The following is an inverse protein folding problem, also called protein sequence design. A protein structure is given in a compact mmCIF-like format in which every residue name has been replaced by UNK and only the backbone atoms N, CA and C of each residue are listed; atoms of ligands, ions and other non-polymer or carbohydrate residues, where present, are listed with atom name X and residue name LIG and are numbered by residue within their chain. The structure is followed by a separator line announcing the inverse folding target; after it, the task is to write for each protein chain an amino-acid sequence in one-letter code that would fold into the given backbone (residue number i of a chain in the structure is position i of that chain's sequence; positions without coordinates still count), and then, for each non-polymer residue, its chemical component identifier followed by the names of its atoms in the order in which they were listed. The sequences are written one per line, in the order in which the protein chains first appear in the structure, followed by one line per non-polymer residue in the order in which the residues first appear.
data_IF_979114283878
#
_entry.id   IF_979114283878
#
_cell.length_a   1.000
_cell.length_b   1.000
_cell.length_c   1.000
_cell.angle_alpha   90.00
_cell.angle_beta   90.00
_cell.angle_gamma   90.00
#
_symmetry.space_group_name_H-M   'P 1'
#
loop_
_entity.id
_entity.type
_entity.pdbx_description
1 polymer ?
#
# COMPACT_ATOMS: atom_id res chain seq x y z
N UNK A 1 -6.54 -61.22 4.12
CA UNK A 1 -6.21 -60.47 4.87
C UNK A 1 -7.61 -59.67 5.10
N UNK A 2 -7.83 -59.56 6.54
CA UNK A 2 -9.34 -59.19 6.76
C UNK A 2 -9.62 -57.69 6.71
N UNK A 3 -10.39 -57.51 5.41
CA UNK A 3 -11.03 -56.37 4.45
C UNK A 3 -11.82 -55.67 6.10
N UNK A 4 -11.98 -55.92 7.20
CA UNK A 4 -12.84 -55.38 8.18
C UNK A 4 -12.64 -53.95 8.13
N UNK A 5 -11.26 -53.34 8.30
CA UNK A 5 -11.02 -51.63 8.45
C UNK A 5 -10.51 -51.25 7.64
N UNK A 6 -10.19 -51.06 6.39
CA UNK A 6 -10.17 -50.64 5.14
C UNK A 6 -11.31 -49.56 4.45
N UNK A 7 -10.88 -49.17 3.94
CA UNK A 7 -12.04 -47.37 4.07
C UNK A 7 -11.50 -47.17 2.15
N UNK A 8 -12.79 -47.29 1.10
CA UNK A 8 -12.37 -46.83 -0.33
C UNK A 8 -12.19 -45.79 -0.40
N UNK A 9 -11.42 -45.04 -1.25
CA UNK A 9 -11.08 -43.92 -1.62
C UNK A 9 -11.96 -42.47 -1.43
N UNK A 10 -13.16 -43.35 -2.26
CA UNK A 10 -14.43 -42.34 -2.00
C UNK A 10 -14.40 -42.03 -0.30
N UNK A 11 -14.72 -42.88 0.22
CA UNK A 11 -15.61 -42.59 1.69
C UNK A 11 -14.47 -41.89 2.36
N UNK A 12 -12.92 -42.18 2.01
CA UNK A 12 -11.83 -41.76 2.46
C UNK A 12 -12.09 -40.18 2.52
N UNK A 13 -12.56 -39.60 0.91
CA UNK A 13 -12.66 -38.49 0.48
C UNK A 13 -13.91 -37.32 1.13
N UNK A 14 -15.02 -38.36 1.60
CA UNK A 14 -15.66 -37.81 2.54
C UNK A 14 -15.96 -37.20 3.85
N UNK A 15 -14.83 -38.32 4.97
CA UNK A 15 -14.35 -38.30 5.83
C UNK A 15 -13.37 -37.26 6.04
N UNK A 16 -12.35 -36.89 5.05
CA UNK A 16 -11.10 -36.07 5.32
C UNK A 16 -11.67 -34.46 4.76
N UNK A 17 -12.67 -35.09 4.16
CA UNK A 17 -13.23 -33.82 2.89
C UNK A 17 -12.10 -32.89 1.84
N UNK A 18 -11.54 -34.18 1.59
CA UNK A 18 -10.74 -34.10 0.60
C UNK A 18 -10.91 -35.11 -0.77
N UNK A 19 -10.39 -33.98 -2.17
CA UNK A 19 -10.84 -34.41 -3.65
C UNK A 19 -10.74 -35.90 -3.62
N UNK A 20 -11.09 -37.20 -4.62
CA UNK A 20 -10.57 -38.02 -4.92
C UNK A 20 -9.37 -37.56 -5.64
N UNK A 21 -9.69 -36.47 -6.26
CA UNK A 21 -8.31 -36.00 -6.86
C UNK A 21 -6.85 -35.71 -6.18
N UNK A 22 -7.07 -34.96 -5.20
CA UNK A 22 -6.11 -34.18 -4.37
C UNK A 22 -5.34 -35.69 -3.86
N UNK A 23 -6.33 -37.16 -3.56
CA UNK A 23 -6.21 -38.30 -2.97
C UNK A 23 -5.07 -38.65 -3.53
N UNK A 24 -5.29 -39.06 -4.71
CA UNK A 24 -4.79 -39.45 -5.92
C UNK A 24 -3.35 -39.07 -6.41
N UNK A 25 -3.37 -37.52 -6.53
CA UNK A 25 -2.23 -36.41 -6.24
C UNK A 25 -0.90 -36.97 -5.60
N UNK A 26 -1.50 -36.83 -4.06
CA UNK A 26 -0.69 -37.03 -3.06
C UNK A 26 -0.28 -38.77 -2.97
N UNK A 27 -0.85 -39.95 -3.45
CA UNK A 27 0.13 -41.10 -3.83
C UNK A 27 0.96 -41.29 -4.96
N UNK A 28 0.44 -39.53 -6.53
CA UNK A 28 1.50 -39.70 -7.15
C UNK A 28 2.36 -39.18 -6.57
N UNK A 29 2.54 -38.22 -5.75
CA UNK A 29 3.56 -37.58 -5.42
C UNK A 29 4.55 -37.91 -4.09
N UNK A 30 3.78 -39.35 -3.32
CA UNK A 30 4.46 -40.49 -3.15
C UNK A 30 4.22 -39.85 -1.09
N UNK A 31 3.44 -38.78 -1.14
CA UNK A 31 2.54 -38.43 0.20
C UNK A 31 1.92 -39.17 0.99
N UNK A 32 1.44 -40.05 0.75
CA UNK A 32 -0.02 -41.14 0.63
C UNK A 32 0.14 -42.07 0.06
N UNK A 33 0.62 -43.18 0.86
CA UNK A 33 1.01 -44.13 0.08
C UNK A 33 -1.08 -45.44 0.18
N UNK A 34 -1.86 -45.61 -0.51
CA UNK A 34 -3.00 -46.75 -0.09
C UNK A 34 -2.44 -47.75 0.66
N UNK A 35 -2.95 -48.93 1.34
CA UNK A 35 -2.35 -49.60 2.26
C UNK A 35 -2.92 -50.89 1.11
N UNK A 36 -4.08 -50.79 0.21
CA UNK A 36 -4.17 -52.00 -0.29
C UNK A 36 -4.52 -51.22 -1.97
N UNK A 37 -4.28 -52.33 -3.03
CA UNK A 37 -4.62 -51.39 -4.35
C UNK A 37 -5.57 -53.31 -5.16
N UNK A 38 -6.93 -52.86 -5.29
CA UNK A 38 -7.50 -53.89 -5.95
C UNK A 38 -6.30 -54.32 -7.48
N UNK A 39 -6.23 -55.56 -7.56
CA UNK A 39 -5.37 -56.06 -8.56
C UNK A 39 -6.54 -55.89 -10.05
N UNK A 40 -8.02 -56.53 -9.53
CA UNK A 40 -9.04 -56.62 -10.16
C UNK A 40 -9.66 -55.40 -11.07
N UNK A 41 -9.77 -54.58 -10.26
CA UNK A 41 -10.27 -53.36 -10.10
C UNK A 41 -9.45 -52.24 -10.18
N UNK A 42 -8.54 -51.74 -9.79
CA UNK A 42 -7.27 -50.44 -9.72
C UNK A 42 -7.56 -49.61 -8.35
N UNK A 43 -8.91 -50.64 -7.58
CA UNK A 43 -9.45 -49.53 -6.40
C UNK A 43 -8.80 -49.64 -5.22
N UNK A 44 -8.74 -48.19 -4.99
CA UNK A 44 -7.56 -47.84 -3.75
C UNK A 44 -8.34 -48.05 -2.02
N UNK A 45 -7.76 -48.32 -1.54
CA UNK A 45 -8.12 -48.85 0.29
C UNK A 45 -7.03 -48.07 1.24
N UNK A 46 -7.73 -47.30 1.85
CA UNK A 46 -7.09 -47.05 3.48
C UNK A 46 -7.03 -47.34 4.24
N UNK A 47 -5.84 -47.58 5.30
CA UNK A 47 -6.80 -48.25 6.87
C UNK A 47 -6.21 -47.03 7.50
N UNK A 48 -6.27 -46.94 8.97
CA UNK A 48 -6.15 -46.28 10.08
C UNK A 48 -4.60 -45.31 10.16
N UNK A 49 -3.68 -46.26 9.59
CA UNK A 49 -2.24 -45.02 9.57
C UNK A 49 -2.41 -44.69 8.48
N UNK A 50 -2.93 -44.50 7.49
CA UNK A 50 -2.62 -43.62 6.06
C UNK A 50 -4.12 -42.30 7.27
N UNK A 51 -4.74 -42.37 7.66
CA UNK A 51 -5.48 -41.39 8.06
C UNK A 51 -4.70 -40.78 9.24
N UNK A 52 -3.89 -41.08 10.37
CA UNK A 52 -2.65 -40.04 10.82
C UNK A 52 -2.05 -39.60 9.98
N UNK A 53 -1.34 -39.91 8.45
CA UNK A 53 -0.99 -39.33 7.50
C UNK A 53 -1.91 -37.78 7.17
N UNK A 54 -2.74 -38.48 6.85
CA UNK A 54 -4.16 -37.47 6.17
C UNK A 54 -4.31 -36.10 6.88
N UNK A 55 -4.33 -36.80 8.36
CA UNK A 55 -4.45 -35.64 9.50
C UNK A 55 -3.15 -34.66 9.58
N UNK A 56 -2.39 -35.65 9.32
CA UNK A 56 -0.72 -34.35 9.54
C UNK A 56 -0.88 -33.58 8.26
N UNK A 57 -1.08 -34.44 7.33
CA UNK A 57 -1.52 -33.28 5.95
C UNK A 57 -2.43 -32.32 5.97
N UNK A 58 -3.56 -32.63 6.32
CA UNK A 58 -4.38 -31.10 6.60
C UNK A 58 -3.89 -30.48 7.84
N UNK A 59 -2.83 -30.83 8.76
CA UNK A 59 -2.93 -29.93 9.81
C UNK A 59 -1.77 -28.91 9.32
N UNK A 60 -0.99 -29.19 8.70
CA UNK A 60 0.00 -28.71 7.90
C UNK A 60 -0.48 -28.08 7.02
N UNK A 61 -1.14 -28.48 6.20
CA UNK A 61 -1.88 -27.29 5.03
C UNK A 61 -2.44 -26.08 5.24
N UNK A 62 -3.29 -26.43 6.82
CA UNK A 62 -4.07 -24.93 7.17
C UNK A 62 -2.75 -24.20 7.91
N UNK A 63 -1.43 -24.75 8.05
CA UNK A 63 -0.77 -23.74 8.23
C UNK A 63 0.11 -23.30 6.85
N UNK A 64 -0.68 -23.34 5.75
CA UNK A 64 0.09 -22.96 4.48
C UNK A 64 1.55 -23.39 4.19
N UNK A 65 1.70 -24.86 4.90
CA UNK A 65 3.10 -25.41 4.66
C UNK A 65 2.89 -25.61 3.03
N UNK A 66 3.87 -25.86 2.45
CA UNK A 66 4.19 -26.68 1.30
C UNK A 66 3.59 -28.08 1.16
N UNK A 67 3.25 -28.73 0.15
CA UNK A 67 3.01 -30.24 0.05
C UNK A 67 4.79 -31.27 -0.18
N UNK A 68 5.54 -30.24 -0.62
CA UNK A 68 7.23 -30.78 -0.62
C UNK A 68 7.79 -30.31 1.14
N UNK A 69 7.08 -30.01 1.78
CA UNK A 69 7.60 -29.21 3.19
C UNK A 69 7.23 -30.68 3.98
N UNK A 70 6.14 -31.06 3.27
CA UNK A 70 4.79 -31.82 4.38
C UNK A 70 5.80 -33.26 4.12
N UNK A 71 6.10 -33.59 2.83
CA UNK A 71 7.02 -35.06 2.30
C UNK A 71 8.16 -35.29 2.75
N UNK A 72 8.34 -33.72 2.81
CA UNK A 72 10.47 -34.13 3.92
C UNK A 72 9.99 -34.61 5.16
N UNK A 73 8.72 -33.97 5.95
CA UNK A 73 8.67 -33.92 7.43
C UNK A 73 7.86 -35.56 7.25
N UNK A 74 6.83 -36.05 6.43
CA UNK A 74 6.60 -37.44 6.95
C UNK A 74 7.54 -38.45 6.54
N UNK A 75 8.74 -38.21 5.65
CA UNK A 75 9.39 -39.22 5.64
C UNK A 75 10.75 -38.92 6.91
N UNK A 76 11.14 -37.72 7.75
CA UNK A 76 11.90 -37.99 8.81
C UNK A 76 11.23 -37.18 9.94
N UNK A 77 10.39 -37.65 10.60
CA UNK A 77 9.46 -38.02 12.03
C UNK A 77 10.56 -37.27 12.26
N UNK A 78 10.95 -36.07 12.97
CA UNK A 78 11.59 -35.19 14.21
C UNK A 78 11.09 -34.32 15.13
N UNK A 79 11.16 -34.08 16.45
CA UNK A 79 10.26 -33.28 16.89
C UNK A 79 10.97 -32.21 16.66
N UNK A 80 12.17 -31.92 16.57
CA UNK A 80 13.33 -30.23 16.57
C UNK A 80 13.20 -30.19 15.15
N UNK A 81 12.71 -31.36 13.88
CA UNK A 81 12.48 -30.59 12.91
C UNK A 81 11.18 -29.85 12.79
N UNK A 82 10.06 -30.67 12.68
CA UNK A 82 8.96 -29.79 13.05
C UNK A 82 8.60 -28.54 14.14
N UNK A 83 9.21 -28.80 15.03
CA UNK A 83 9.04 -27.24 15.85
C UNK A 83 9.97 -26.35 14.46
N UNK A 84 11.34 -26.54 14.33
CA UNK A 84 12.04 -25.96 13.22
C UNK A 84 10.52 -25.33 12.85
N UNK A 85 10.31 -26.40 11.53
CA UNK A 85 9.03 -25.68 10.61
C UNK A 85 8.16 -25.19 10.92
N UNK A 86 7.52 -25.09 12.15
CA UNK A 86 6.41 -24.26 12.55
C UNK A 86 6.74 -22.98 13.09
N UNK A 87 7.64 -22.65 13.63
CA UNK A 87 8.65 -20.95 13.75
C UNK A 87 9.15 -20.75 12.48
N UNK A 88 9.54 -21.28 11.02
CA UNK A 88 9.65 -20.72 10.27
C UNK A 88 7.88 -20.82 9.60
N UNK A 89 7.15 -21.06 9.64
CA UNK A 89 5.48 -20.86 9.07
C UNK A 89 5.75 -19.51 10.42
N UNK A 90 5.54 -19.43 11.48
CA UNK A 90 4.81 -18.69 12.46
C UNK A 90 5.50 -17.51 11.84
N UNK A 91 6.92 -17.35 11.09
CA UNK A 91 7.84 -15.90 11.02
C UNK A 91 7.28 -15.59 9.57
N UNK A 92 6.72 -16.53 8.68
CA UNK A 92 6.68 -16.29 7.57
C UNK A 92 4.86 -15.42 7.80
N UNK A 93 3.96 -16.22 8.97
CA UNK A 93 2.53 -15.30 8.94
C UNK A 93 2.85 -13.95 9.66
N UNK A 94 3.71 -13.96 10.36
CA UNK A 94 3.75 -12.59 11.29
C UNK A 94 4.13 -11.54 9.87
N UNK A 95 5.16 -11.89 8.90
CA UNK A 95 5.74 -11.20 8.28
C UNK A 95 4.59 -10.54 7.16
N UNK A 96 3.48 -11.68 7.12
CA UNK A 96 2.46 -11.19 5.66
C UNK A 96 1.19 -10.29 6.72
N UNK A 97 1.28 -10.77 8.36
CA UNK A 97 0.20 -9.93 8.96
C UNK A 97 0.72 -8.43 9.08
N UNK A 98 2.54 -8.08 9.43
CA UNK A 98 2.41 -7.03 9.32
C UNK A 98 2.76 -6.15 7.68
N UNK A 99 2.43 -6.55 6.31
CA UNK A 99 2.31 -6.70 5.00
C UNK A 99 1.41 -5.87 4.80
N UNK A 100 -0.23 -6.71 5.60
CA UNK A 100 -1.38 -6.64 5.53
C UNK A 100 -2.11 -5.01 6.14
N UNK A 101 -0.78 -5.08 7.63
CA UNK A 101 -1.10 -4.06 8.50
C UNK A 101 -0.79 -3.00 7.86
N UNK A 102 0.14 -2.70 7.35
CA UNK A 102 0.48 -1.48 6.33
C UNK A 102 -0.23 -1.06 5.26
N UNK A 103 -1.04 -2.14 4.36
CA UNK A 103 -1.94 -1.48 3.07
C UNK A 103 -2.88 -1.61 3.85
N UNK A 104 -3.19 -2.01 4.81
CA UNK A 104 -4.52 -1.15 6.01
C UNK A 104 -4.36 0.35 6.24
N UNK A 105 -3.51 0.76 6.71
CA UNK A 105 -2.82 2.00 7.39
C UNK A 105 -2.90 2.62 5.95
N UNK A 106 -2.23 2.38 4.69
CA UNK A 106 -2.09 3.04 3.45
C UNK A 106 -3.67 3.30 3.16
N UNK A 107 -4.68 2.34 3.27
CA UNK A 107 -5.61 2.47 2.99
C UNK A 107 -6.77 3.31 4.00
N UNK A 108 -6.27 3.80 4.95
CA UNK A 108 -7.50 4.65 5.60
C UNK A 108 -6.65 5.69 5.68
N UNK A 109 -5.16 5.95 5.12
CA UNK A 109 -5.06 7.44 5.24
C UNK A 109 -5.69 7.89 4.00
N UNK A 110 -6.07 7.25 2.91
CA UNK A 110 -6.02 7.62 1.39
C UNK A 110 -7.71 7.89 1.76
N UNK A 111 -8.62 6.95 2.39
CA UNK A 111 -9.90 6.86 2.66
C UNK A 111 -10.55 8.66 3.45
N UNK A 112 -9.33 8.88 4.71
CA UNK A 112 -9.14 9.65 5.00
C UNK A 112 -8.99 11.26 4.50
N UNK A 113 -7.66 11.25 3.74
CA UNK A 113 -7.58 12.37 3.12
C UNK A 113 -8.91 12.58 1.87
N UNK A 114 -9.42 11.63 1.40
CA UNK A 114 -10.32 11.71 0.38
C UNK A 114 -11.74 12.44 1.32
N UNK A 115 -12.11 12.37 2.30
CA UNK A 115 -12.94 12.41 3.11
C UNK A 115 -12.65 14.28 3.29
N UNK A 116 -11.39 14.41 3.85
CA UNK A 116 -10.84 15.80 4.15
C UNK A 116 -10.80 16.68 2.88
N UNK A 117 -10.63 16.13 1.73
CA UNK A 117 -10.77 16.88 0.21
C UNK A 117 -11.91 17.44 0.06
N UNK A 118 -13.14 16.50 0.45
CA UNK A 118 -14.76 16.83 0.37
C UNK A 118 -15.54 17.42 1.14
N UNK A 119 -14.90 17.62 2.79
CA UNK A 119 -15.59 18.39 3.31
C UNK A 119 -15.05 19.84 3.74
N UNK A 120 -13.96 20.56 3.49
CA UNK A 120 -13.90 21.64 3.75
C UNK A 120 -14.27 22.65 2.49
N UNK A 121 -14.69 23.64 3.17
CA UNK A 121 -15.71 24.56 2.09
C UNK A 121 -14.11 25.29 1.54
N UNK A 122 -14.94 25.22 -0.22
CA UNK A 122 -13.82 26.02 -1.33
C UNK A 122 -13.57 27.38 -1.06
N UNK A 123 -12.96 27.65 -1.72
CA UNK A 123 -12.68 29.57 -1.94
C UNK A 123 -12.60 29.91 -0.73
N UNK A 124 -12.57 29.58 0.24
CA UNK A 124 -12.31 29.63 1.50
C UNK A 124 -10.79 29.67 2.26
N UNK A 125 -10.43 30.94 2.43
CA UNK A 125 -8.89 31.51 3.12
C UNK A 125 -8.97 30.93 5.02
N UNK A 126 -7.70 29.95 5.66
CA UNK A 126 -8.09 29.58 6.81
C UNK A 126 -6.57 29.33 7.32
N UNK A 127 -6.33 29.98 8.15
CA UNK A 127 -5.31 29.31 9.26
C UNK A 127 -5.51 28.01 9.53
N UNK A 128 -4.16 27.11 9.30
CA UNK A 128 -4.29 25.84 9.36
C UNK A 128 -3.00 25.39 10.16
N UNK A 129 -2.74 24.29 11.44
CA UNK A 129 -1.58 23.96 11.29
C UNK A 129 -1.36 22.44 10.62
N UNK A 130 -0.18 22.61 9.86
CA UNK A 130 0.61 21.71 9.17
C UNK A 130 1.08 20.56 10.04
N UNK A 131 1.11 19.15 10.51
CA UNK A 131 2.23 18.59 11.00
C UNK A 131 3.43 18.55 10.31
N UNK A 132 4.24 17.88 11.02
CA UNK A 132 5.65 17.39 10.58
C UNK A 132 5.23 16.28 9.38
N UNK A 133 5.81 16.81 8.20
CA UNK A 133 6.05 15.33 7.49
C UNK A 133 7.55 15.17 6.65
N UNK A 134 8.02 13.79 5.96
CA UNK A 134 8.81 13.38 5.46
C UNK A 134 8.34 13.95 3.92
N UNK A 135 9.31 14.81 2.72
CA UNK A 135 9.10 14.54 1.79
C UNK A 135 10.44 14.52 0.85
N UNK A 136 10.56 13.78 -0.29
CA UNK A 136 10.98 13.96 -1.39
C UNK A 136 11.39 15.45 -2.31
N UNK A 137 12.50 15.93 -2.14
CA UNK A 137 12.08 17.33 -3.09
C UNK A 137 13.38 17.64 -4.11
N UNK A 138 12.28 17.81 -5.62
CA UNK A 138 13.25 17.74 -6.59
C UNK A 138 13.28 19.71 -7.07
N UNK A 139 14.62 20.26 -7.27
CA UNK A 139 14.66 21.74 -7.96
C UNK A 139 13.80 21.57 -9.19
N UNK A 140 13.15 21.70 -9.59
CA UNK A 140 12.49 21.65 -11.01
C UNK A 140 11.35 23.14 -11.28
N UNK A 141 12.59 24.31 -12.31
CA UNK A 141 11.97 25.60 -12.39
C UNK A 141 10.44 25.09 -13.36
N UNK A 142 9.34 24.94 -13.18
CA UNK A 142 8.27 24.74 -13.84
C UNK A 142 7.19 25.95 -14.65
N UNK A 143 7.06 26.06 -15.28
CA UNK A 143 5.60 26.66 -15.79
C UNK A 143 4.60 25.81 -16.17
N UNK A 144 3.80 25.72 -15.60
CA UNK A 144 2.29 24.36 -15.73
C UNK A 144 1.36 25.21 -16.77
N UNK A 145 1.52 24.42 -18.24
CA UNK A 145 0.04 25.46 -19.19
C UNK A 145 -0.54 23.89 -19.76
N UNK A 146 0.32 23.00 -18.82
CA UNK A 146 -0.73 21.95 -19.16
C UNK A 146 -0.71 20.80 -18.50
N UNK A 147 -1.00 19.42 -18.38
CA UNK A 147 -0.89 18.03 -18.00
C UNK A 147 0.48 17.57 -18.12
N UNK A 148 0.84 17.51 -19.19
CA UNK A 148 1.88 17.22 -19.51
C UNK A 148 2.98 17.94 -18.71
N UNK A 149 3.57 18.89 -18.43
CA UNK A 149 4.65 19.37 -18.04
C UNK A 149 5.28 19.33 -16.56
N UNK A 150 3.96 18.24 -16.05
CA UNK A 150 4.29 17.58 -14.64
C UNK A 150 5.24 16.21 -14.54
N UNK A 151 4.76 15.26 -16.34
CA UNK A 151 5.63 13.87 -16.20
C UNK A 151 6.56 14.18 -16.32
N UNK A 152 7.66 15.06 -16.66
CA UNK A 152 9.11 14.67 -16.42
C UNK A 152 9.45 14.81 -15.20
N UNK A 153 9.17 15.91 -14.45
CA UNK A 153 9.62 16.27 -13.16
C UNK A 153 9.19 14.95 -11.98
N UNK A 154 8.23 14.36 -12.49
CA UNK A 154 7.40 13.43 -11.44
C UNK A 154 8.20 12.25 -11.73
N UNK A 155 8.82 12.06 -13.16
CA UNK A 155 9.96 10.85 -13.37
C UNK A 155 11.33 10.79 -12.81
N UNK A 156 11.27 12.12 -12.04
CA UNK A 156 12.55 12.47 -11.37
C UNK A 156 12.44 11.93 -9.58
N UNK A 157 11.47 12.11 -9.41
CA UNK A 157 10.81 11.50 -8.14
C UNK A 157 10.94 9.87 -7.80
N UNK A 158 10.69 9.58 -9.17
CA UNK A 158 10.38 7.82 -8.88
C UNK A 158 11.89 7.35 -9.27
N UNK A 159 13.04 7.63 -9.32
CA UNK A 159 14.39 7.19 -9.56
C UNK A 159 14.79 6.00 -9.04
N UNK A 160 14.02 5.99 -7.58
CA UNK A 160 14.25 4.91 -7.00
C UNK A 160 13.87 3.53 -7.14
N UNK A 161 14.24 2.18 -6.56
CA UNK A 161 13.50 0.87 -6.61
C UNK A 161 12.91 0.74 -5.46
N UNK A 162 12.52 1.80 -5.15
CA UNK A 162 11.26 1.43 -3.81
C UNK A 162 9.66 1.37 -4.60
N UNK A 163 9.39 -0.03 -3.84
CA UNK A 163 8.21 -0.91 -4.39
C UNK A 163 7.11 0.38 -4.36
N UNK A 164 6.70 0.57 -5.69
CA UNK A 164 5.76 1.78 -6.48
C UNK A 164 5.34 2.43 -5.37
N UNK A 165 5.64 3.73 -5.29
CA UNK A 165 5.55 4.76 -4.33
C UNK A 165 3.67 5.01 -4.99
N UNK A 166 2.72 4.74 -4.14
CA UNK A 166 2.01 5.33 -5.08
C UNK A 166 1.42 6.78 -5.14
N UNK A 167 1.60 7.12 -6.23
CA UNK A 167 1.71 8.98 -6.15
C UNK A 167 0.64 9.98 -5.70
N UNK A 168 -0.56 9.05 -6.02
CA UNK A 168 -2.14 9.45 -5.90
C UNK A 168 -2.11 11.01 -5.14
N UNK A 169 -2.35 11.27 -5.76
CA UNK A 169 -2.23 13.11 -4.42
C UNK A 169 -1.42 13.07 -3.42
N UNK A 170 -0.28 12.80 -3.99
CA UNK A 170 0.92 13.26 -2.59
C UNK A 170 1.80 14.04 -3.56
N UNK A 171 2.13 14.32 -4.97
CA UNK A 171 2.57 15.13 -5.30
C UNK A 171 2.36 16.57 -5.43
N UNK A 172 3.21 17.65 -4.91
CA UNK A 172 2.86 18.63 -4.91
C UNK A 172 3.56 19.80 -5.79
N UNK A 173 3.85 20.60 -5.49
CA UNK A 173 4.19 21.93 -6.18
C UNK A 173 4.49 23.19 -5.29
N UNK A 174 5.57 23.45 -5.77
CA UNK A 174 6.13 24.21 -4.40
C UNK A 174 7.00 25.78 -5.12
N UNK A 175 6.37 27.06 -4.42
CA UNK A 175 6.70 28.31 -5.60
C UNK A 175 7.51 28.77 -3.82
N UNK A 176 9.03 29.80 -4.30
CA UNK A 176 9.78 29.65 -2.83
C UNK A 176 9.32 31.18 -2.51
N UNK A 177 9.36 31.08 -1.01
CA UNK A 177 9.36 32.07 -0.26
C UNK A 177 9.49 33.73 -0.78
N UNK A 178 10.97 33.86 -1.49
CA UNK A 178 10.86 34.53 -2.40
C UNK A 178 10.44 35.10 -3.54
N UNK A 179 10.00 34.31 -4.15
CA UNK A 179 8.71 34.22 -5.41
C UNK A 179 7.66 35.12 -5.10
N UNK A 180 6.55 33.95 -3.82
CA UNK A 180 6.13 34.47 -3.57
C UNK A 180 5.63 35.69 -2.87
N UNK A 181 7.07 36.54 -2.18
CA UNK A 181 6.97 37.71 -1.58
C UNK A 181 6.82 38.64 -3.14
N UNK A 182 7.43 38.03 -4.31
CA UNK A 182 7.32 39.22 -5.12
C UNK A 182 6.03 39.33 -6.23
N UNK A 183 4.84 38.56 -5.40
CA UNK A 183 3.90 38.05 -6.22
C UNK A 183 3.88 37.10 -7.79
N UNK A 184 5.44 36.59 -7.54
CA UNK A 184 5.46 35.62 -9.03
C UNK A 184 4.47 34.51 -8.09
N UNK A 185 3.03 33.68 -9.15
CA UNK A 185 3.00 33.14 -8.74
C UNK A 185 2.67 32.24 -9.99
N UNK A 186 3.31 32.49 -11.08
CA UNK A 186 2.96 31.35 -12.81
C UNK A 186 4.01 31.16 -12.96
N UNK A 187 5.12 30.31 -11.90
CA UNK A 187 6.24 29.77 -11.79
C UNK A 187 6.58 28.91 -10.83
N UNK A 188 6.57 27.87 -10.80
CA UNK A 188 6.99 26.73 -9.49
C UNK A 188 8.79 26.51 -9.60
N UNK A 189 8.97 26.20 -8.42
CA UNK A 189 10.46 26.40 -8.02
C UNK A 189 11.15 24.88 -7.70
N UNK A 190 10.15 23.82 -7.21
CA UNK A 190 10.14 22.72 -7.34
C UNK A 190 9.25 21.94 -7.28
N UNK A 191 9.47 20.57 -7.45
CA UNK A 191 7.96 19.67 -7.31
C UNK A 191 8.73 18.91 -5.59
N UNK A 192 7.73 18.36 -5.38
CA UNK A 192 7.74 17.27 -4.16
C UNK A 192 6.64 16.44 -4.14
N UNK A 193 7.04 14.82 -3.61
CA UNK A 193 6.36 13.71 -2.54
C UNK A 193 6.24 13.55 -1.36
N UNK A 194 5.01 13.85 -0.75
CA UNK A 194 5.16 13.97 0.48
C UNK A 194 4.77 12.16 0.45
N UNK A 195 5.72 12.11 1.79
CA UNK A 195 5.60 10.16 2.17
C UNK A 195 5.17 9.78 3.67
N UNK A 196 4.39 9.20 3.53
CA UNK A 196 4.01 8.39 5.07
C UNK A 196 4.78 7.99 5.66
N UNK A 197 4.45 7.79 6.82
CA UNK A 197 5.50 7.32 8.28
C UNK A 197 5.40 5.52 7.55
N UNK A 198 4.46 4.73 6.79
CA UNK A 198 4.89 3.24 6.08
C UNK A 198 5.82 3.51 4.96
N UNK A 199 5.79 5.02 4.34
CA UNK A 199 6.26 4.63 2.95
C UNK A 199 7.72 4.51 3.16
N UNK A 200 8.28 2.94 2.54
CA UNK A 200 9.59 2.78 2.71
C UNK A 200 10.13 3.66 0.83
N UNK A 201 11.25 4.88 1.82
CA UNK A 201 12.24 5.07 0.48
C UNK A 201 13.65 5.21 0.96
N UNK A 202 14.27 4.82 0.10
CA UNK A 202 15.85 4.60 0.10
C UNK A 202 16.85 5.92 -0.34
N UNK A 203 16.29 6.72 -1.25
CA UNK A 203 16.45 8.02 -1.30
C UNK A 203 16.48 9.42 -0.26
N UNK A 204 17.44 10.66 -0.25
CA UNK A 204 17.17 11.79 0.50
C UNK A 204 15.93 12.01 0.59
N UNK A 205 15.33 12.36 1.62
CA UNK A 205 14.40 12.84 1.99
C UNK A 205 14.39 14.01 3.24
N UNK A 206 13.73 15.31 3.17
CA UNK A 206 13.66 16.41 3.83
C UNK A 206 12.51 16.03 5.07
N UNK A 207 12.79 16.17 6.22
CA UNK A 207 12.03 16.51 7.46
C UNK A 207 11.23 17.95 7.44
N UNK A 208 10.11 18.68 6.82
CA UNK A 208 9.35 19.46 7.03
C UNK A 208 9.00 19.16 8.51
N UNK A 209 9.15 20.59 9.40
CA UNK A 209 8.70 20.35 10.71
C UNK A 209 7.31 21.14 10.91
N UNK A 210 6.64 20.87 11.72
CA UNK A 210 5.15 21.29 12.02
C UNK A 210 5.31 23.17 11.99
N UNK A 211 4.16 23.09 10.86
CA UNK A 211 3.89 24.90 11.11
C UNK A 211 2.95 25.16 10.46
N UNK A 212 2.38 26.72 11.22
CA UNK A 212 0.73 27.62 10.90
C UNK A 212 1.05 27.88 9.16
N UNK A 213 0.14 27.15 8.58
CA UNK A 213 0.33 28.11 6.98
C UNK A 213 -1.53 28.84 6.74
N UNK A 214 -1.39 29.55 6.05
CA UNK A 214 -2.46 30.55 5.25
C UNK A 214 -2.82 29.01 4.59
N UNK A 215 -4.10 28.39 4.68
CA UNK A 215 -4.85 27.72 3.51
C UNK A 215 -5.97 28.21 2.83
N UNK A 216 -6.02 27.61 1.07
CA UNK A 216 -6.92 27.61 0.56
C UNK A 216 -7.28 26.80 -0.35
N UNK A 217 -8.90 25.79 -0.48
CA UNK A 217 -8.81 25.08 -1.39
C UNK A 217 -9.75 25.73 -2.50
N UNK A 218 -9.69 24.91 -3.90
CA UNK A 218 -10.30 25.34 -4.51
C UNK A 218 -10.82 24.17 -5.66
N UNK A 219 -11.90 24.42 -6.54
CA UNK A 219 -11.98 23.27 -7.87
C UNK A 219 -10.98 23.85 -9.04
N UNK A 220 -9.86 22.60 -9.48
CA UNK A 220 -9.79 22.54 -10.66
C UNK A 220 -8.20 22.25 -10.52
N UNK A 221 -7.77 22.45 -10.74
CA UNK A 221 -5.94 22.27 -10.91
C UNK A 221 -4.85 23.04 -10.72
N UNK A 222 -3.49 22.53 -10.93
CA UNK A 222 -2.64 23.63 -11.57
C UNK A 222 -2.92 25.19 -11.96
N UNK A 223 -3.33 24.79 -13.43
CA UNK A 223 -3.56 25.64 -14.29
C UNK A 223 -4.63 26.92 -13.58
N UNK A 224 -5.40 26.74 -13.13
CA UNK A 224 -6.36 27.47 -11.97
C UNK A 224 -5.53 28.55 -11.07
N UNK A 225 -4.40 27.49 -10.24
CA UNK A 225 -3.79 28.02 -9.04
C UNK A 225 -3.63 29.54 -9.17
N UNK A 226 -2.97 30.04 -10.06
CA UNK A 226 -2.44 31.48 -9.69
C UNK A 226 -3.56 32.44 -9.26
N UNK A 227 -4.63 32.65 -9.70
CA UNK A 227 -6.19 33.36 -9.09
C UNK A 227 -6.50 33.20 -7.90
N UNK A 228 -5.71 32.19 -7.04
CA UNK A 228 -6.13 31.77 -5.86
C UNK A 228 -4.77 31.85 -5.13
N UNK A 229 -3.20 31.70 -5.93
CA UNK A 229 -2.34 32.68 -4.99
C UNK A 229 -2.72 33.84 -4.35
N UNK A 230 -2.97 35.01 -5.35
CA UNK A 230 -3.49 36.01 -5.52
C UNK A 230 -4.36 36.53 -4.26
N UNK A 231 -5.24 35.42 -4.36
CA UNK A 231 -6.35 35.65 -3.02
C UNK A 231 -5.34 35.38 -1.68
N UNK A 232 -4.84 34.48 -1.46
CA UNK A 232 -3.83 34.02 -0.34
C UNK A 232 -2.77 35.16 0.25
N UNK A 233 -2.15 35.72 -0.93
CA UNK A 233 -1.30 36.62 -0.87
C UNK A 233 -2.11 38.26 -0.55
N UNK A 234 -3.20 38.54 -0.95
CA UNK A 234 -3.75 39.78 -0.75
C UNK A 234 -4.86 39.20 0.89
N UNK A 235 -4.76 38.15 1.46
CA UNK A 235 -5.31 37.91 2.91
C UNK A 235 -3.74 37.98 3.75
N UNK A 236 -2.82 37.12 3.17
CA UNK A 236 -1.50 37.59 4.19
C UNK A 236 -0.86 39.34 3.98
N UNK A 237 -0.85 39.76 3.05
CA UNK A 237 -1.05 41.26 2.99
C UNK A 237 -1.60 42.29 4.06
N UNK A 238 -3.26 41.76 4.18
CA UNK A 238 -3.74 42.45 4.47
C UNK A 238 -3.72 42.08 6.31
N UNK A 239 -3.71 40.97 6.76
CA UNK A 239 -3.15 40.55 8.50
C UNK A 239 -2.03 40.71 8.73
N UNK A 240 -1.22 41.30 7.70
CA UNK A 240 0.37 41.44 8.07
C UNK A 240 0.92 40.42 8.46
N UNK A 241 0.89 39.56 7.93
CA UNK A 241 1.54 38.21 8.42
C UNK A 241 3.28 37.94 7.98
N UNK A 242 3.94 36.89 7.80
CA UNK A 242 4.96 37.12 7.67
C UNK A 242 4.99 35.21 6.61
N UNK A 243 5.43 35.60 5.08
CA UNK A 243 5.81 33.96 4.90
C UNK A 243 7.35 33.46 5.40
N UNK A 244 6.95 32.51 5.51
CA UNK A 244 8.43 31.74 6.33
C UNK A 244 9.10 30.59 5.63
N UNK A 245 7.99 30.34 4.63
CA UNK A 245 8.85 28.88 3.57
C UNK A 245 7.98 29.19 2.13
N UNK A 246 8.27 28.08 1.55
CA UNK A 246 7.65 27.88 0.22
C UNK A 246 6.09 27.26 0.21
N UNK A 247 5.56 27.59 -0.83
CA UNK A 247 4.21 27.35 -0.62
C UNK A 247 3.88 25.43 -1.29
N UNK A 248 2.84 25.12 -0.58
CA UNK A 248 2.65 23.07 -1.03
C UNK A 248 1.65 23.88 -1.44
N UNK A 249 1.49 23.27 -2.91
CA UNK A 249 0.10 22.88 -3.58
C UNK A 249 0.26 21.33 -4.47
N UNK A 250 -0.86 20.90 -3.92
CA UNK A 250 -1.36 19.84 -4.52
C UNK A 250 -2.79 19.36 -4.79
N UNK A 251 -3.02 19.07 -5.72
CA UNK A 251 -4.37 18.33 -6.49
C UNK A 251 -4.37 17.46 -5.55
N UNK A 252 -5.48 17.34 -4.63
CA UNK A 252 -6.12 16.29 -4.16
C UNK A 252 -6.83 15.24 -4.84
N UNK A 253 -7.63 15.84 -5.64
CA UNK A 253 -8.45 14.97 -6.45
C UNK A 253 -8.20 15.29 -7.81
N UNK A 254 -7.83 14.45 -8.27
CA UNK A 254 -7.01 14.89 -9.69
C UNK A 254 -7.17 13.27 -10.38
N UNK A 255 -6.97 13.41 -12.15
CA UNK A 255 -7.24 11.90 -13.13
C UNK A 255 -7.26 10.63 -12.47
N UNK A 256 -6.27 10.71 -11.63
CA UNK A 256 -5.87 9.26 -10.32
C UNK A 256 -6.99 9.15 -9.77
N UNK A 257 -7.83 9.66 -10.06
CA UNK A 257 -8.93 9.27 -8.93
C UNK A 257 -10.49 9.69 -9.61
N UNK A 258 -10.58 10.29 -10.56
CA UNK A 258 -12.17 11.01 -11.28
C UNK A 258 -11.36 11.34 -12.94
N UNK A 259 -12.35 10.84 -14.09
CA UNK A 259 -12.43 11.54 -15.05
C UNK A 259 -13.34 12.59 -15.63
N UNK A 260 -13.77 13.29 -14.13
CA UNK A 260 -14.14 14.19 -14.19
C UNK A 260 -13.77 15.42 -13.43
N UNK A 261 -13.13 16.55 -14.75
CA UNK A 261 -12.64 17.36 -14.22
C UNK A 261 -12.80 18.54 -13.49
N UNK A 262 -14.27 18.99 -13.62
CA UNK A 262 -15.11 19.41 -12.68
C UNK A 262 -14.99 19.14 -11.20
N UNK A 263 -14.46 18.00 -10.90
CA UNK A 263 -14.66 17.51 -9.87
C UNK A 263 -13.19 17.57 -8.85
N UNK A 264 -12.64 18.26 -9.60
CA UNK A 264 -10.89 18.25 -9.25
C UNK A 264 -11.18 19.37 -8.18
N UNK A 265 -9.88 19.20 -6.91
CA UNK A 265 -9.61 19.92 -5.40
C UNK A 265 -8.35 19.82 -5.73
N UNK A 266 -7.80 21.08 -5.75
CA UNK A 266 -6.49 21.64 -5.50
C UNK A 266 -6.23 22.63 -4.06
N UNK A 267 -5.16 21.98 -3.18
CA UNK A 267 -5.40 22.81 -2.02
C UNK A 267 -3.60 23.61 -2.01
N UNK A 268 -3.69 25.02 -1.60
CA UNK A 268 -2.17 25.82 -1.35
C UNK A 268 -2.30 26.15 -0.05
N UNK A 269 -1.18 25.28 0.34
CA UNK A 269 -1.00 26.11 1.80
C UNK A 269 0.31 26.92 1.85
N UNK A 270 0.39 28.23 2.13
CA UNK A 270 1.96 29.04 2.70
C UNK A 270 1.97 29.17 3.88
N UNK A 271 3.57 28.64 4.38
CA UNK A 271 3.89 28.60 6.00
C UNK A 271 3.86 29.95 6.24
N UNK A 272 3.56 30.25 7.27
CA UNK A 272 3.33 31.73 7.93
C UNK A 272 4.08 31.77 8.96
N UNK A 273 4.17 33.18 9.36
CA UNK A 273 4.62 33.06 10.97
C UNK A 273 3.95 34.65 11.50
N UNK A 274 2.75 34.05 12.33
CA UNK A 274 1.75 34.99 12.62
C UNK A 274 2.98 35.88 13.80
N UNK A 275 2.57 37.26 14.11
CA UNK A 275 3.10 38.06 14.85
C UNK A 275 2.89 37.78 16.25
#
# INVERSE_FOLDING_TARGET
MDRKNLFPIGEVSKLFHISVSSLRHYEHIGLLTPEYISSDSGYRYYGTEQFEVLNTIRYLRALDMPLSEIEDFLKNKDISRIEEKLLQQKHAVLKKQQELQRIEQKINHRLNWLRDAQSVPLDTVSLIELPSCRIVWVDAPLKIDGSHDMEVPIRKLDQSDAEAVVFLGKVGLGISAEHLQQSIVNRYDSIFLILDQEDIYTGETITLPKTICVRLRFRGSHIEAPAHYEKLLDYITKEQIQIVGFSREITLIDYGITNDSEKFVTEICIPVKCR
#
